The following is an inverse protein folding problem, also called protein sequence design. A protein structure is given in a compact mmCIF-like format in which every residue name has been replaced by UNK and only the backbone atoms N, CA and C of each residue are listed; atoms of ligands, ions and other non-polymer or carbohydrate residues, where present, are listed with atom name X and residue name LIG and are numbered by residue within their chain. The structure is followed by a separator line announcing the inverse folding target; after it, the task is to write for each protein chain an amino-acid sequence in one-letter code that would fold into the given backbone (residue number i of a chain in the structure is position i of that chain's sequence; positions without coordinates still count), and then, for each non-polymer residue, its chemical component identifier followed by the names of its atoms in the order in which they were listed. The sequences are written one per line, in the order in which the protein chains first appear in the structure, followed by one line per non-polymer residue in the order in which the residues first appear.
data_IF_766357697206
#
_entry.id   IF_766357697206
#
_cell.length_a   1.000
_cell.length_b   1.000
_cell.length_c   1.000
_cell.angle_alpha   90.00
_cell.angle_beta   90.00
_cell.angle_gamma   90.00
#
_symmetry.space_group_name_H-M   'P 1'
#
loop_
_entity.id
_entity.type
_entity.pdbx_description
1 polymer ?
#
# COMPACT_ATOMS: atom_id res chain seq x y z
N UNK A 1 45.42 -9.24 62.96
CA UNK A 1 45.63 -9.43 61.41
C UNK A 1 44.48 -10.21 60.74
N UNK A 2 42.81 -9.48 60.03
CA UNK A 2 41.86 -9.87 59.67
C UNK A 2 42.24 -10.55 58.22
N UNK A 3 40.93 -11.98 58.67
CA UNK A 3 40.76 -12.87 58.17
C UNK A 3 39.72 -12.32 56.90
N UNK A 4 40.11 -12.71 55.99
CA UNK A 4 39.48 -12.65 54.07
C UNK A 4 38.24 -13.62 54.34
N UNK A 5 37.14 -13.27 54.03
CA UNK A 5 36.20 -14.39 53.64
C UNK A 5 36.17 -13.32 52.06
N UNK A 6 36.04 -14.45 51.55
CA UNK A 6 36.27 -14.55 49.95
C UNK A 6 35.20 -15.43 49.50
N UNK A 7 33.88 -14.54 49.66
CA UNK A 7 32.68 -14.86 49.13
C UNK A 7 32.52 -15.33 47.48
N UNK A 8 32.26 -15.82 47.36
CA UNK A 8 31.59 -16.59 45.60
C UNK A 8 30.09 -15.64 45.36
N UNK A 9 30.57 -14.92 44.33
CA UNK A 9 29.51 -14.44 43.67
C UNK A 9 29.10 -14.82 42.29
N UNK A 10 27.84 -15.56 42.35
CA UNK A 10 27.18 -16.55 41.36
C UNK A 10 26.62 -15.17 40.88
N UNK A 11 27.13 -15.23 38.99
CA UNK A 11 27.07 -14.18 38.06
C UNK A 11 25.43 -14.63 38.36
N UNK A 12 24.91 -14.03 38.75
CA UNK A 12 22.89 -14.46 37.95
C UNK A 12 23.05 -13.22 36.01
N UNK A 13 22.49 -14.69 35.54
CA UNK A 13 22.71 -14.49 33.89
C UNK A 13 21.02 -13.88 34.41
N UNK A 14 21.00 -12.81 34.07
CA UNK A 14 19.86 -12.20 33.62
C UNK A 14 19.81 -12.85 31.86
N UNK A 15 19.08 -13.79 32.16
CA UNK A 15 18.43 -13.97 30.97
C UNK A 15 17.29 -12.86 31.03
N UNK A 16 17.75 -11.91 29.18
CA UNK A 16 17.07 -10.78 28.75
C UNK A 16 16.28 -12.45 27.90
N UNK A 17 15.32 -11.68 28.42
CA UNK A 17 13.90 -12.72 27.51
C UNK A 17 13.75 -11.43 26.44
N UNK A 18 14.38 -12.56 25.26
CA UNK A 18 14.13 -12.21 23.85
C UNK A 18 12.57 -12.51 23.27
N UNK A 19 12.46 -11.22 23.49
CA UNK A 19 10.83 -11.37 22.96
C UNK A 19 10.28 -12.42 22.05
N UNK A 20 9.23 -13.49 22.02
CA UNK A 20 9.55 -14.13 20.58
C UNK A 20 9.01 -13.10 19.50
N UNK A 21 9.81 -13.02 18.52
CA UNK A 21 9.92 -12.58 17.70
C UNK A 21 8.66 -13.62 17.09
N UNK A 22 7.14 -13.29 17.48
CA UNK A 22 6.01 -13.95 16.95
C UNK A 22 6.44 -13.14 14.72
N UNK A 23 7.15 -14.13 14.33
CA UNK A 23 7.04 -14.75 13.26
C UNK A 23 5.18 -14.50 12.28
N UNK A 24 4.53 -13.00 12.35
CA UNK A 24 3.70 -12.95 12.07
C UNK A 24 3.42 -13.93 10.41
N UNK A 25 3.20 -15.09 10.64
CA UNK A 25 3.11 -15.90 9.04
C UNK A 25 1.99 -15.52 8.70
N UNK A 26 1.20 -14.11 8.39
CA UNK A 26 -0.01 -13.68 7.49
C UNK A 26 0.01 -14.54 6.54
N UNK A 27 1.12 -14.91 5.77
CA UNK A 27 1.35 -15.21 4.27
C UNK A 27 0.34 -16.79 4.35
N UNK A 28 -0.07 -17.60 5.65
CA UNK A 28 -1.18 -18.62 5.84
C UNK A 28 -2.23 -18.22 5.36
N UNK A 29 -2.88 -16.81 5.99
CA UNK A 29 -4.07 -15.46 5.67
C UNK A 29 -4.32 -15.22 4.49
N UNK A 30 -4.19 -15.03 3.76
CA UNK A 30 -4.18 -14.54 2.13
C UNK A 30 -5.31 -15.85 1.63
N UNK A 31 -6.34 -15.49 1.84
CA UNK A 31 -7.69 -16.56 1.19
C UNK A 31 -7.29 -16.95 -0.08
N UNK A 32 -6.76 -18.50 -0.17
CA UNK A 32 -6.48 -19.26 -1.41
C UNK A 32 -7.25 -18.55 -2.19
N UNK A 33 -6.13 -18.08 -3.67
CA UNK A 33 -7.54 -17.65 -4.30
C UNK A 33 -7.58 -18.23 -4.94
N UNK A 34 -8.31 -19.54 -5.05
CA UNK A 34 -8.68 -20.70 -5.64
C UNK A 34 -10.56 -20.29 -5.95
N UNK A 35 -10.50 -18.88 -5.32
CA UNK A 35 -11.92 -18.68 -6.33
C UNK A 35 -11.33 -17.90 -7.96
N UNK A 36 -10.12 -17.48 -8.02
CA UNK A 36 -9.81 -16.93 -9.75
C UNK A 36 -10.10 -18.15 -10.41
N UNK A 37 -10.86 -18.09 -11.05
CA UNK A 37 -11.00 -19.08 -12.70
C UNK A 37 -9.97 -19.31 -13.50
N UNK A 38 -9.02 -18.17 -13.56
CA UNK A 38 -7.79 -17.73 -14.71
C UNK A 38 -6.88 -18.05 -13.84
N UNK A 39 -6.57 -19.21 -14.39
CA UNK A 39 -4.65 -19.49 -14.27
C UNK A 39 -3.78 -19.00 -15.08
N UNK A 40 -3.76 -17.20 -15.48
CA UNK A 40 -2.61 -17.10 -16.16
C UNK A 40 -1.63 -17.79 -16.49
N UNK A 41 -0.79 -18.53 -17.09
CA UNK A 41 0.65 -18.95 -17.52
C UNK A 41 1.47 -17.71 -17.01
N UNK A 42 2.72 -18.34 -16.96
CA UNK A 42 3.96 -17.71 -16.55
C UNK A 42 4.45 -16.52 -17.70
N UNK A 43 3.91 -16.97 -18.29
CA UNK A 43 4.09 -16.54 -19.96
C UNK A 43 2.81 -15.06 -20.45
N UNK A 44 1.67 -14.87 -19.79
CA UNK A 44 0.82 -13.89 -19.55
C UNK A 44 1.30 -12.83 -20.33
N UNK A 45 1.20 -11.94 -20.95
CA UNK A 45 1.23 -10.89 -21.62
C UNK A 45 1.33 -9.51 -20.32
N UNK A 46 2.42 -8.44 -20.51
CA UNK A 46 2.28 -7.81 -19.74
C UNK A 46 1.73 -6.53 -19.81
N UNK A 47 1.17 -5.65 -19.59
CA UNK A 47 0.41 -4.87 -19.45
C UNK A 47 1.29 -3.10 -19.75
N UNK A 48 0.60 -2.56 -20.77
CA UNK A 48 1.34 -1.42 -21.24
C UNK A 48 2.75 -1.64 -21.92
N UNK A 49 3.05 -2.54 -21.78
CA UNK A 49 4.34 -2.94 -22.99
C UNK A 49 3.71 -4.68 -24.06
N UNK A 50 2.67 -4.60 -23.78
CA UNK A 50 2.41 -5.72 -25.04
C UNK A 50 1.06 -4.24 -25.65
N UNK A 51 1.08 -4.11 -26.79
CA UNK A 51 0.40 -3.13 -27.68
C UNK A 51 -0.68 -3.83 -28.43
N UNK A 52 -0.92 -5.33 -28.67
CA UNK A 52 -1.29 -6.10 -29.55
C UNK A 52 -2.95 -6.18 -28.63
N UNK A 53 -4.09 -6.30 -29.02
CA UNK A 53 -5.18 -6.29 -28.74
C UNK A 53 -4.96 -7.89 -28.07
N UNK A 54 -5.76 -7.86 -26.29
CA UNK A 54 -5.73 -9.15 -25.71
C UNK A 54 -7.04 -9.46 -26.04
N UNK A 55 -7.75 -10.44 -25.99
CA UNK A 55 -9.15 -10.82 -26.08
C UNK A 55 -10.01 -11.34 -24.21
N UNK A 56 -8.39 -11.94 -23.85
CA UNK A 56 -8.60 -12.62 -22.47
C UNK A 56 -7.80 -11.35 -21.21
N UNK A 57 -9.07 -10.88 -20.92
CA UNK A 57 -8.97 -9.93 -19.89
C UNK A 57 -8.93 -10.10 -18.22
N UNK A 58 -9.21 -11.47 -18.62
CA UNK A 58 -9.18 -11.96 -16.98
C UNK A 58 -7.28 -12.35 -16.72
N UNK A 59 -6.35 -12.44 -17.49
CA UNK A 59 -5.50 -12.60 -17.65
C UNK A 59 -4.49 -11.28 -18.46
N UNK A 60 -5.48 -9.76 -18.84
CA UNK A 60 -4.38 -9.20 -19.38
C UNK A 60 -5.02 -7.65 -18.25
N UNK A 61 -4.56 -6.69 -17.87
CA UNK A 61 -5.25 -5.74 -17.44
C UNK A 61 -5.21 -4.76 -18.95
N UNK A 62 -6.55 -4.25 -18.90
CA UNK A 62 -6.79 -3.30 -19.77
C UNK A 62 -8.17 -2.64 -19.61
N UNK A 63 -8.57 -1.59 -20.25
CA UNK A 63 -7.02 -0.94 -20.53
C UNK A 63 -6.57 0.33 -19.89
N UNK A 64 -7.08 -0.26 -18.41
CA UNK A 64 -6.02 0.19 -16.73
C UNK A 64 -5.14 -0.83 -16.96
N UNK A 65 -4.03 -0.68 -17.32
CA UNK A 65 -2.74 -1.65 -17.66
C UNK A 65 -1.84 -0.81 -16.67
N UNK A 66 -1.68 0.23 -15.99
CA UNK A 66 -0.60 0.86 -15.81
C UNK A 66 -1.36 0.96 -13.54
N UNK A 67 -0.42 0.49 -12.85
CA UNK A 67 -1.29 0.48 -11.54
C UNK A 67 -0.21 1.53 -10.34
N UNK A 68 -0.99 2.21 -9.99
CA UNK A 68 -0.54 3.01 -8.94
C UNK A 68 -0.94 2.21 -7.47
N UNK A 69 -0.15 1.74 -7.12
CA UNK A 69 -0.30 1.60 -5.26
C UNK A 69 0.23 3.01 -4.80
N UNK A 70 -0.51 3.70 -3.89
CA UNK A 70 -0.50 4.80 -3.54
C UNK A 70 -0.40 5.00 -1.83
N UNK A 71 0.56 5.95 -1.41
CA UNK A 71 0.85 5.73 0.54
C UNK A 71 0.34 7.23 1.10
N UNK A 72 0.11 7.25 2.32
CA UNK A 72 -0.36 8.47 3.01
C UNK A 72 0.60 8.88 3.85
N UNK A 73 1.04 9.71 3.93
CA UNK A 73 1.44 10.45 5.41
C UNK A 73 0.40 12.18 5.88
N UNK A 74 -0.18 11.43 6.76
CA UNK A 74 -0.85 12.20 7.28
C UNK A 74 -0.73 12.49 8.67
N UNK A 75 0.32 13.76 8.57
CA UNK A 75 0.90 14.28 9.82
C UNK A 75 -0.19 15.14 10.89
N UNK A 76 -0.96 15.86 9.97
CA UNK A 76 -1.79 16.47 11.06
C UNK A 76 -3.48 16.57 9.52
N UNK A 77 -4.41 16.32 10.97
CA UNK A 77 -4.10 15.29 12.22
C UNK A 77 -3.45 14.08 11.69
N UNK A 78 -3.06 13.45 12.33
CA UNK A 78 -2.22 12.05 12.67
C UNK A 78 -3.42 11.18 12.43
N UNK A 79 -2.70 10.01 11.62
CA UNK A 79 -3.16 9.02 11.56
C UNK A 79 -2.62 8.00 11.50
N UNK A 80 -2.78 6.38 11.77
CA UNK A 80 -2.37 5.58 11.72
C UNK A 80 -0.72 5.42 12.63
N UNK A 81 0.13 4.31 12.38
CA UNK A 81 1.64 4.46 13.17
C UNK A 81 2.38 5.63 12.98
N UNK A 82 3.04 6.14 13.96
CA UNK A 82 4.02 7.38 13.77
C UNK A 82 4.96 7.05 12.95
N UNK A 83 5.56 5.90 13.01
CA UNK A 83 6.76 5.40 11.74
C UNK A 83 6.27 4.43 10.65
N UNK A 84 5.60 4.81 10.16
CA UNK A 84 4.70 4.39 9.04
C UNK A 84 3.41 5.56 8.32
N UNK A 85 3.93 5.00 7.17
CA UNK A 85 2.90 5.32 5.77
C UNK A 85 1.56 4.51 5.94
N UNK A 86 0.76 5.47 5.55
CA UNK A 86 -0.53 4.56 5.61
C UNK A 86 -0.96 4.14 3.90
N UNK A 87 -2.32 3.32 3.70
CA UNK A 87 -2.59 2.89 2.32
C UNK A 87 -3.66 4.20 1.67
N UNK A 88 -3.35 4.46 0.66
CA UNK A 88 -4.34 5.62 0.21
C UNK A 88 -5.09 4.38 -0.79
N UNK A 89 -4.29 4.08 -1.94
CA UNK A 89 -5.07 3.09 -2.59
C UNK A 89 -4.21 2.18 -3.78
N UNK A 90 -5.12 1.43 -4.99
CA UNK A 90 -4.21 1.13 -6.01
C UNK A 90 -5.21 1.10 -7.21
N UNK A 91 -4.50 1.98 -8.27
CA UNK A 91 -5.34 2.38 -8.63
C UNK A 91 -4.87 2.35 -10.35
N UNK A 92 -5.88 1.44 -11.42
CA UNK A 92 -5.83 1.42 -12.44
C UNK A 92 -5.85 2.53 -13.36
N UNK A 93 -4.42 3.29 -14.08
CA UNK A 93 -4.01 4.09 -15.17
C UNK A 93 -4.26 3.27 -16.30
N UNK A 94 -4.70 4.20 -17.19
CA UNK A 94 -4.34 3.75 -18.68
C UNK A 94 -3.07 4.09 -18.75
N UNK A 95 -2.55 3.45 -20.01
CA UNK A 95 -1.20 3.46 -20.33
C UNK A 95 -0.61 4.79 -20.86
N UNK A 96 -1.63 5.75 -21.02
CA UNK A 96 -1.17 7.39 -21.34
C UNK A 96 -1.14 7.90 -19.96
N UNK A 97 -1.59 7.49 -19.33
CA UNK A 97 -1.84 8.65 -17.87
C UNK A 97 -3.37 8.62 -17.57
N UNK A 98 -3.99 8.77 -18.39
CA UNK A 98 -5.66 9.38 -18.58
C UNK A 98 -5.89 7.68 -17.10
N UNK A 99 -7.24 7.91 -16.61
CA UNK A 99 -8.27 6.83 -15.55
C UNK A 99 -9.68 7.18 -16.12
N UNK A 100 -9.94 5.69 -15.92
CA UNK A 100 -11.65 5.65 -15.95
C UNK A 100 -11.66 5.40 -14.30
N UNK A 101 -13.22 5.84 -13.79
CA UNK A 101 -13.49 5.79 -12.66
C UNK A 101 -15.02 5.47 -12.80
N UNK A 102 -15.21 4.77 -11.58
CA UNK A 102 -16.88 4.47 -10.91
C UNK A 102 -17.10 3.46 -12.34
N UNK A 103 -16.50 2.15 -12.60
CA UNK A 103 -16.69 2.01 -13.71
C UNK A 103 -17.43 0.52 -14.02
N UNK A 104 -18.50 0.48 -12.87
CA UNK A 104 -19.64 -0.70 -12.23
C UNK A 104 -20.30 -0.31 -11.51
N UNK A 105 -21.07 0.69 -11.57
CA UNK A 105 -22.23 1.17 -10.55
C UNK A 105 -23.15 0.54 -10.23
N UNK A 106 -23.50 -0.74 -10.97
CA UNK A 106 -23.94 -2.09 -10.36
C UNK A 106 -23.61 -2.61 -9.13
N UNK A 107 -22.18 -3.03 -9.46
CA UNK A 107 -21.42 -3.57 -8.04
C UNK A 107 -20.90 -2.54 -7.55
N UNK A 108 -21.28 -1.45 -7.38
CA UNK A 108 -20.66 -1.06 -6.10
C UNK A 108 -21.36 -1.08 -4.46
N UNK A 109 -20.10 -1.08 -3.34
CA UNK A 109 -20.61 -1.64 -2.28
C UNK A 109 -20.52 -0.23 -1.24
N UNK A 110 -21.32 -0.44 -0.50
CA UNK A 110 -21.71 0.25 0.62
C UNK A 110 -21.68 -0.17 2.67
N UNK A 111 -20.94 -1.67 1.89
CA UNK A 111 -20.72 -2.16 3.11
C UNK A 111 -19.38 -3.07 3.31
N UNK A 112 -18.28 -2.88 3.12
CA UNK A 112 -17.04 -3.20 2.97
C UNK A 112 -17.09 -4.20 3.86
N UNK A 113 -16.93 -3.42 5.20
CA UNK A 113 -16.30 -4.31 6.54
C UNK A 113 -17.29 -5.27 6.74
N UNK A 114 -18.72 -5.30 6.45
CA UNK A 114 -19.85 -6.54 6.64
C UNK A 114 -19.17 -7.63 5.31
N UNK A 115 -19.02 -7.33 4.28
CA UNK A 115 -18.31 -8.01 3.36
C UNK A 115 -17.42 -9.23 3.48
N UNK A 116 -16.47 -8.22 4.13
CA UNK A 116 -15.04 -8.98 4.38
C UNK A 116 -15.58 -9.97 5.98
N UNK A 117 -16.14 -9.06 7.04
CA UNK A 117 -16.48 -10.25 7.85
C UNK A 117 -16.77 -11.40 7.40
N UNK A 118 -18.11 -11.25 6.40
CA UNK A 118 -19.10 -12.64 5.78
C UNK A 118 -18.25 -13.42 5.02
N UNK A 119 -16.85 -13.26 4.24
CA UNK A 119 -15.89 -13.70 4.31
C UNK A 119 -15.10 -14.26 4.57
N UNK A 120 -15.41 -14.14 6.10
CA UNK A 120 -13.53 -14.66 6.75
C UNK A 120 -12.54 -14.44 6.82
N UNK A 121 -12.42 -12.52 6.67
CA UNK A 121 -11.43 -12.30 6.47
C UNK A 121 -10.84 -11.20 7.34
N UNK A 122 -11.31 -11.66 8.65
CA UNK A 122 -11.13 -10.89 9.64
C UNK A 122 -9.42 -10.17 10.10
N UNK A 123 -8.84 -11.23 9.68
CA UNK A 123 -7.12 -10.82 9.83
C UNK A 123 -6.81 -9.76 8.96
N UNK A 124 -7.29 -10.24 7.77
CA UNK A 124 -7.45 -8.54 6.73
C UNK A 124 -8.25 -7.03 7.28
N UNK A 125 -9.19 -7.61 7.37
CA UNK A 125 -9.96 -6.20 7.96
C UNK A 125 -9.40 -5.89 9.65
N UNK A 126 -8.65 -6.08 10.42
CA UNK A 126 -7.98 -5.69 11.35
C UNK A 126 -6.98 -5.03 10.74
N UNK A 127 -6.07 -5.56 9.77
CA UNK A 127 -5.00 -4.97 9.14
C UNK A 127 -5.33 -3.28 8.38
N UNK A 128 -6.18 -3.44 7.55
CA UNK A 128 -7.08 -2.53 6.75
C UNK A 128 -7.43 -1.06 7.91
N UNK A 129 -8.07 -1.63 9.33
CA UNK A 129 -8.43 -0.79 10.17
C UNK A 129 -6.59 -0.01 11.36
N UNK A 130 -5.74 -0.75 10.38
CA UNK A 130 -5.01 -0.59 11.28
C UNK A 130 -3.92 0.85 10.03
N UNK A 131 -4.31 0.20 9.13
CA UNK A 131 -3.13 0.79 8.10
C UNK A 131 -3.65 1.52 6.93
N UNK A 132 -4.85 1.30 6.27
CA UNK A 132 -5.89 2.24 5.57
C UNK A 132 -6.98 2.67 6.09
N UNK A 133 -6.26 4.02 6.38
CA UNK A 133 -7.52 5.13 6.98
C UNK A 133 -7.67 6.30 6.32
N UNK A 134 -8.38 6.59 6.84
CA UNK A 134 -9.30 7.77 6.55
C UNK A 134 -9.14 8.77 7.53
N UNK A 135 -8.20 10.47 7.07
CA UNK A 135 -7.94 11.54 8.32
C UNK A 135 -9.19 12.48 8.17
N UNK A 136 -10.37 12.22 7.11
CA UNK A 136 -11.43 12.97 6.95
C UNK A 136 -12.70 12.18 7.11
N UNK A 137 -13.23 11.45 8.00
CA UNK A 137 -14.58 10.66 8.11
C UNK A 137 -14.39 9.05 8.42
N UNK A 138 -15.29 8.54 8.04
CA UNK A 138 -15.14 6.68 8.65
C UNK A 138 -13.96 6.20 7.82
N UNK A 139 -13.40 5.31 7.91
CA UNK A 139 -12.46 4.33 7.05
C UNK A 139 -13.45 3.65 6.24
N UNK A 140 -14.71 3.23 6.62
CA UNK A 140 -15.29 2.23 5.82
C UNK A 140 -16.02 3.49 4.40
N UNK A 141 -16.43 4.46 4.81
CA UNK A 141 -16.71 5.83 3.47
C UNK A 141 -15.55 5.81 2.43
N UNK A 142 -14.02 5.41 3.32
CA UNK A 142 -13.22 5.33 2.47
C UNK A 142 -12.68 4.56 1.82
N UNK A 143 -12.89 3.49 2.53
CA UNK A 143 -12.91 1.76 1.59
C UNK A 143 -13.73 2.24 0.31
N UNK A 144 -14.96 2.00 0.74
CA UNK A 144 -16.26 2.35 -0.46
C UNK A 144 -15.54 3.35 -1.47
N UNK A 145 -14.85 4.32 -1.38
CA UNK A 145 -14.33 4.99 -2.46
C UNK A 145 -13.53 4.72 -3.32
N UNK A 146 -12.35 3.77 -2.11
CA UNK A 146 -11.59 3.45 -3.33
C UNK A 146 -11.15 1.94 -4.32
N UNK A 147 -13.11 1.24 -3.61
CA UNK A 147 -13.17 0.20 -4.05
C UNK A 147 -14.07 0.28 -5.49
N UNK A 148 -15.47 1.63 -5.27
CA UNK A 148 -16.17 1.87 -6.11
C UNK A 148 -15.93 2.86 -7.30
N UNK A 149 -14.90 3.86 -6.97
CA UNK A 149 -13.72 4.78 -8.01
C UNK A 149 -12.87 3.54 -8.78
N UNK A 150 -12.11 2.71 -7.90
CA UNK A 150 -11.08 2.21 -8.64
C UNK A 150 -11.03 0.70 -8.93
N UNK A 151 -11.55 0.42 -7.73
CA UNK A 151 -11.43 -1.46 -7.95
C UNK A 151 -12.64 -1.92 -8.62
N UNK A 152 -13.62 -1.14 -9.52
CA UNK A 152 -14.47 -1.87 -10.11
C UNK A 152 -14.15 -1.85 -11.68
N UNK A 153 -12.87 -0.67 -11.67
CA UNK A 153 -12.10 -0.55 -12.93
C UNK A 153 -10.79 -1.20 -13.46
N UNK A 154 -10.76 -2.77 -12.84
CA UNK A 154 -9.78 -3.72 -12.84
C UNK A 154 -10.55 -5.09 -13.43
N UNK A 155 -9.96 -5.16 -14.72
CA UNK A 155 -10.59 -5.94 -16.02
C UNK A 155 -10.53 -7.26 -15.36
N UNK A 156 -8.76 -7.59 -14.74
CA UNK A 156 -8.96 -8.69 -14.27
C UNK A 156 -9.30 -9.39 -13.21
N UNK A 157 -10.02 -8.70 -12.56
CA UNK A 157 -10.97 -8.77 -11.67
C UNK A 157 -12.71 -8.64 -11.30
N UNK A 158 -12.95 -8.64 -12.76
CA UNK A 158 -14.46 -8.85 -13.03
C UNK A 158 -15.08 -10.19 -12.23
N UNK A 159 -16.31 -10.22 -12.04
CA UNK A 159 -16.67 -11.32 -11.45
C UNK A 159 -17.15 -12.89 -12.62
N UNK A 160 -16.65 -12.32 -13.86
CA UNK A 160 -16.52 -13.70 -14.95
C UNK A 160 -15.19 -14.25 -14.92
N UNK A 161 -14.07 -13.53 -14.00
CA UNK A 161 -12.57 -14.43 -14.21
C UNK A 161 -12.84 -14.92 -12.63
N UNK A 162 -13.84 -15.07 -12.04
CA UNK A 162 -14.40 -15.94 -10.90
C UNK A 162 -15.07 -16.82 -10.84
N UNK A 163 -14.89 -18.25 -10.54
CA UNK A 163 -15.58 -19.56 -10.25
C UNK A 163 -16.68 -18.74 -9.04
N UNK A 164 -17.37 -19.31 -9.78
CA UNK A 164 -18.86 -19.11 -8.80
C UNK A 164 -18.69 -19.80 -7.61
N UNK A 165 -18.91 -18.85 -6.22
CA UNK A 165 -18.76 -19.56 -5.00
C UNK A 165 -19.91 -19.60 -4.24
N UNK A 166 -20.45 -19.82 -3.41
CA UNK A 166 -21.69 -19.35 -2.40
C UNK A 166 -21.39 -18.47 -1.37
N UNK A 167 -20.27 -19.21 -0.89
CA UNK A 167 -19.20 -18.53 -0.10
C UNK A 167 -18.54 -17.00 0.27
N UNK A 168 -18.28 -16.67 -0.88
CA UNK A 168 -18.07 -15.37 -0.89
C UNK A 168 -18.54 -14.81 -2.33
N UNK A 169 -19.71 -13.40 -2.02
CA UNK A 169 -20.45 -13.14 -2.72
C UNK A 169 -19.71 -12.13 -3.87
N UNK A 170 -18.65 -11.04 -3.06
CA UNK A 170 -17.66 -10.54 -3.30
C UNK A 170 -16.24 -10.63 -3.24
N UNK A 171 -15.55 -11.63 -4.30
CA UNK A 171 -14.25 -12.26 -4.17
C UNK A 171 -13.26 -11.75 -5.71
N UNK A 172 -13.72 -10.70 -5.56
CA UNK A 172 -12.71 -9.25 -6.33
C UNK A 172 -12.46 -8.37 -5.21
N UNK A 173 -13.83 -7.97 -4.68
CA UNK A 173 -13.21 -7.28 -3.30
C UNK A 173 -11.89 -7.62 -2.72
N UNK A 174 -12.20 -8.95 -2.22
CA UNK A 174 -11.28 -10.12 -1.27
C UNK A 174 -9.64 -10.17 -1.83
N UNK A 175 -9.81 -10.16 -2.91
CA UNK A 175 -8.80 -10.51 -4.22
C UNK A 175 -7.96 -9.04 -3.82
N UNK A 176 -8.99 -8.37 -4.55
CA UNK A 176 -8.27 -6.61 -4.71
C UNK A 176 -7.31 -6.33 -3.07
N UNK A 177 -8.22 -6.28 -2.03
CA UNK A 177 -7.41 -5.87 -0.46
C UNK A 177 -6.44 -7.09 -0.43
N UNK A 178 -6.58 -8.44 -0.73
CA UNK A 178 -5.83 -9.39 -0.07
C UNK A 178 -4.17 -8.86 -0.86
N UNK A 179 -4.46 -8.37 -2.39
CA UNK A 179 -3.50 -8.61 -3.13
C UNK A 179 -2.75 -7.08 -2.81
N UNK A 180 -3.06 -6.14 -1.97
CA UNK A 180 -2.61 -4.65 -1.92
C UNK A 180 -1.77 -5.06 -0.90
N UNK A 181 -2.11 -6.03 0.45
CA UNK A 181 -1.69 -6.02 1.68
C UNK A 181 -0.06 -5.97 1.43
N UNK A 182 0.52 -7.27 1.04
CA UNK A 182 2.03 -7.35 1.00
C UNK A 182 2.59 -6.41 0.76
N UNK A 183 2.12 -5.87 -1.04
CA UNK A 183 3.08 -4.99 -1.88
C UNK A 183 3.18 -4.31 -0.76
N UNK A 184 2.18 -3.38 0.07
CA UNK A 184 1.97 -2.15 0.69
C UNK A 184 2.81 -2.70 2.20
N UNK A 185 3.10 -3.55 2.34
CA UNK A 185 4.23 -4.18 3.86
C UNK A 185 5.71 -4.41 2.66
N UNK A 186 5.48 -4.80 1.74
CA UNK A 186 7.31 -4.08 1.34
C UNK A 186 7.57 -3.24 0.77
N UNK A 187 6.82 -2.08 0.98
CA UNK A 187 7.18 -0.46 0.82
C UNK A 187 7.32 0.15 1.93
N UNK A 188 8.41 -0.17 2.99
CA UNK A 188 8.54 0.48 4.18
C UNK A 188 9.14 2.43 4.07
N UNK A 189 8.57 3.06 3.26
CA UNK A 189 8.76 4.21 2.95
C UNK A 189 9.26 5.15 4.12
N UNK A 190 9.07 4.69 5.09
CA UNK A 190 9.31 5.81 6.27
C UNK A 190 10.68 5.40 6.57
N UNK A 191 10.92 3.71 6.82
CA UNK A 191 12.41 3.15 6.99
C UNK A 191 13.21 3.59 5.89
N UNK A 192 13.23 3.59 4.47
CA UNK A 192 13.75 3.99 3.36
C UNK A 192 14.08 5.94 3.49
N UNK A 193 12.99 6.36 4.01
CA UNK A 193 12.95 8.08 4.33
C UNK A 193 14.20 7.93 5.68
N UNK A 194 14.03 7.42 6.64
CA UNK A 194 14.91 7.30 7.88
C UNK A 194 16.39 6.90 7.53
N UNK A 195 16.81 5.76 6.68
CA UNK A 195 18.11 5.60 6.69
C UNK A 195 18.57 6.38 5.87
N UNK A 196 17.69 7.47 4.71
CA UNK A 196 18.72 8.61 4.28
C UNK A 196 18.64 9.36 4.73
N UNK A 197 18.62 9.84 6.39
CA UNK A 197 18.03 10.65 7.75
C UNK A 197 17.52 12.06 7.14
N UNK A 198 16.39 11.27 6.58
CA UNK A 198 15.06 12.73 6.08
C UNK A 198 14.60 12.66 7.59
N UNK A 199 14.47 11.59 8.14
CA UNK A 199 13.46 11.40 9.24
C UNK A 199 14.50 11.94 10.34
N UNK A 200 15.27 12.29 10.27
CA UNK A 200 16.19 13.27 11.37
C UNK A 200 16.35 14.60 11.10
N UNK A 201 16.04 15.27 10.26
CA UNK A 201 15.71 16.82 9.40
C UNK A 201 14.25 17.18 10.08
N UNK A 202 14.51 16.70 11.88
CA UNK A 202 13.38 17.21 13.14
C UNK A 202 13.49 18.14 13.62
N UNK A 203 14.34 19.18 13.82
CA UNK A 203 15.28 19.99 14.28
C UNK A 203 14.95 21.18 14.00
N UNK A 204 14.45 21.91 14.63
CA UNK A 204 13.43 23.51 14.36
C UNK A 204 14.12 24.09 13.09
N UNK A 205 15.54 23.89 12.58
CA UNK A 205 16.71 24.33 11.77
C UNK A 205 16.97 23.51 10.60
N UNK A 206 16.12 22.44 10.48
CA UNK A 206 16.38 21.72 9.46
C UNK A 206 16.19 21.84 7.60
N UNK A 207 17.20 21.82 7.03
CA UNK A 207 16.57 22.33 5.22
C UNK A 207 15.91 22.10 5.04
N UNK A 208 15.22 22.62 4.31
CA UNK A 208 14.09 22.11 2.84
C UNK A 208 14.65 20.93 1.94
N UNK A 209 14.15 19.82 2.03
CA UNK A 209 14.27 18.57 0.84
C UNK A 209 14.49 19.51 -0.43
N UNK A 210 15.22 18.62 -0.88
CA UNK A 210 15.61 18.84 -2.78
C UNK A 210 14.62 17.43 -3.04
N UNK A 211 13.45 17.39 -4.27
CA UNK A 211 12.73 16.54 -4.27
C UNK A 211 14.18 15.29 -4.84
N UNK A 212 15.37 15.85 -5.60
CA UNK A 212 16.14 14.57 -6.00
C UNK A 212 16.70 13.82 -4.54
N UNK A 213 16.59 14.23 -3.89
CA UNK A 213 17.05 13.36 -2.24
C UNK A 213 16.14 12.48 -2.20
N UNK A 214 14.57 12.64 -2.44
CA UNK A 214 13.61 11.66 -2.56
C UNK A 214 13.35 10.51 -3.74
N UNK A 215 14.48 10.95 -4.34
CA UNK A 215 14.27 10.23 -5.75
C UNK A 215 15.53 9.23 -6.46
N UNK A 216 15.99 7.92 -6.77
CA UNK A 216 15.31 7.35 -6.12
C UNK A 216 15.39 6.69 -5.13
N UNK A 217 14.49 6.50 -3.96
CA UNK A 217 14.69 5.26 -3.03
C UNK A 217 14.87 3.87 -3.24
N UNK A 218 14.62 3.55 -4.10
CA UNK A 218 14.66 1.93 -5.10
C UNK A 218 13.71 2.61 -6.68
N UNK A 219 14.59 1.71 -7.61
CA UNK A 219 13.60 1.93 -8.58
C UNK A 219 12.52 1.89 -9.37
N UNK A 220 12.02 1.99 -9.77
CA UNK A 220 9.94 2.37 -10.12
C UNK A 220 9.38 3.59 -8.96
N UNK A 221 10.35 4.03 -7.85
CA UNK A 221 9.77 4.71 -6.66
C UNK A 221 9.78 6.31 -7.27
N UNK A 222 8.56 6.61 -7.23
CA UNK A 222 8.25 8.05 -7.36
C UNK A 222 7.74 9.04 -5.91
N UNK A 223 8.39 10.24 -5.94
CA UNK A 223 7.69 10.87 -4.77
C UNK A 223 7.22 11.90 -5.78
N UNK A 224 5.74 11.77 -5.29
CA UNK A 224 5.08 12.60 -6.09
C UNK A 224 3.92 14.12 -5.87
N UNK A 225 3.72 13.41 -4.38
CA UNK A 225 2.70 14.80 -3.84
C UNK A 225 3.45 15.22 -2.59
N UNK A 226 3.27 16.55 -3.08
CA UNK A 226 3.25 17.47 -1.41
C UNK A 226 1.93 18.74 -1.85
N UNK A 227 1.57 19.23 -0.29
CA UNK A 227 0.56 19.81 -0.27
C UNK A 227 1.01 21.01 -0.72
N UNK A 228 -0.24 22.16 -0.67
CA UNK A 228 -0.20 23.47 -0.98
C UNK A 228 1.22 24.27 -0.01
N UNK A 229 1.66 23.79 1.25
CA UNK A 229 2.59 24.52 1.90
C UNK A 229 4.00 23.50 2.19
N UNK A 230 4.02 22.67 0.52
CA UNK A 230 5.24 21.80 0.39
C UNK A 230 5.56 20.96 1.50
N UNK A 231 4.43 20.36 2.65
CA UNK A 231 4.51 19.44 2.77
C UNK A 231 4.26 17.84 2.11
N UNK A 232 5.31 16.85 2.20
CA UNK A 232 5.11 15.70 1.65
C UNK A 232 3.84 14.93 2.00
N UNK A 233 2.94 14.92 1.35
CA UNK A 233 1.86 14.05 1.30
C UNK A 233 1.15 12.62 1.12
N UNK A 234 1.92 12.01 -0.55
CA UNK A 234 1.85 11.24 -0.80
C UNK A 234 2.79 10.36 -1.49
N UNK A 235 2.85 8.98 -1.23
CA UNK A 235 4.26 8.54 -2.71
C UNK A 235 3.88 7.46 -3.18
N UNK A 236 3.31 7.42 -4.72
CA UNK A 236 3.20 6.46 -5.33
C UNK A 236 4.22 5.78 -5.77
N UNK A 237 3.85 4.46 -5.87
CA UNK A 237 4.67 3.27 -6.95
C UNK A 237 3.89 2.74 -7.87
N UNK A 238 4.63 2.74 -9.21
CA UNK A 238 3.95 2.38 -10.15
C UNK A 238 4.39 1.23 -10.78
N UNK A 239 3.22 0.57 -11.43
CA UNK A 239 3.60 -1.04 -11.62
C UNK A 239 2.64 -1.41 -12.94
N UNK A 240 3.43 -2.31 -13.93
CA UNK A 240 2.55 -3.15 -15.01
C UNK A 240 2.38 -4.74 -14.28
N UNK A 241 1.71 -5.06 -15.01
CA UNK A 241 1.13 -6.60 -13.97
C UNK A 241 1.32 -7.26 -15.51
N UNK A 242 2.28 -8.52 -15.33
CA UNK A 242 1.62 -9.69 -15.64
C UNK A 242 1.26 -10.61 -15.46
N UNK A 243 0.33 -10.85 -15.75
CA UNK A 243 -1.41 -11.38 -15.72
C UNK A 243 -2.10 -10.96 -15.00
N UNK A 244 -3.24 -11.81 -13.86
CA UNK A 244 -4.16 -10.45 -13.21
C UNK A 244 -3.79 -10.28 -12.27
N UNK A 245 -4.04 -8.55 -11.53
CA UNK A 245 -3.51 -8.32 -10.48
C UNK A 245 -3.82 -9.45 -9.50
N UNK A 246 -5.08 -10.16 -9.62
CA UNK A 246 -4.82 -11.62 -8.09
C UNK A 246 -4.19 -12.46 -8.11
N UNK A 247 -3.16 -12.82 -9.46
CA UNK A 247 -2.29 -14.13 -9.23
C UNK A 247 -1.04 -13.63 -10.00
N UNK A 248 -1.09 -12.96 -10.44
CA UNK A 248 0.06 -12.37 -11.11
C UNK A 248 1.19 -11.76 -10.93
N UNK A 249 2.10 -11.09 -11.73
CA UNK A 249 2.94 -10.14 -11.10
C UNK A 249 3.15 -8.86 -11.42
N UNK A 250 3.51 -8.09 -10.05
CA UNK A 250 3.71 -6.67 -9.97
C UNK A 250 5.09 -6.57 -10.42
N UNK A 251 5.40 -5.51 -11.78
CA UNK A 251 6.67 -5.42 -12.50
C UNK A 251 6.69 -3.41 -12.21
N UNK A 252 7.61 -3.29 -11.67
CA UNK A 252 7.93 -2.02 -11.55
C UNK A 252 8.04 -1.40 -12.94
N UNK A 253 7.26 -0.59 -13.06
CA UNK A 253 7.67 0.44 -14.26
C UNK A 253 7.93 2.47 -14.27
N UNK A 254 8.30 2.75 -14.92
CA UNK A 254 8.38 4.09 -15.24
C UNK A 254 6.31 4.67 -14.69
N UNK A 255 6.56 5.85 -14.59
CA UNK A 255 4.90 6.88 -14.42
C UNK A 255 5.00 6.70 -15.86
N UNK A 256 3.74 6.38 -15.64
CA UNK A 256 2.68 6.50 -17.24
C UNK A 256 2.27 8.34 -17.29
N UNK A 257 3.25 9.51 -16.92
CA UNK A 257 3.34 10.83 -17.12
C UNK A 257 3.52 11.55 -16.06
N UNK A 258 3.91 12.87 -16.44
CA UNK A 258 4.70 13.86 -15.22
C UNK A 258 3.26 13.98 -14.01
N UNK A 259 3.60 13.05 -12.90
CA UNK A 259 2.61 13.04 -11.81
C UNK A 259 3.10 13.67 -10.78
N UNK A 260 4.21 14.53 -10.65
CA UNK A 260 4.57 15.08 -9.75
C UNK A 260 4.48 16.58 -9.39
N UNK A 261 3.75 16.57 -8.15
CA UNK A 261 3.52 17.97 -7.72
C UNK A 261 4.36 18.52 -6.72
N UNK A 262 5.20 18.02 -6.54
CA UNK A 262 6.40 18.58 -5.30
C UNK A 262 7.38 19.88 -5.92
N UNK A 263 7.46 20.29 -5.12
CA UNK A 263 8.33 21.72 -5.71
C UNK A 263 10.12 20.97 -5.55
N UNK A 264 10.99 21.41 -6.75
CA UNK A 264 11.87 21.13 -6.65
C UNK A 264 13.03 21.28 -5.41
N UNK A 265 13.02 22.25 -4.72
CA UNK A 265 13.38 22.69 -3.36
C UNK A 265 11.95 22.56 -1.98
N UNK A 266 12.24 23.17 -0.88
CA UNK A 266 11.42 23.55 -0.04
C UNK A 266 10.40 22.60 0.31
N UNK A 267 10.60 21.24 0.19
CA UNK A 267 9.52 19.74 0.53
C UNK A 267 9.76 19.98 2.23
N UNK A 268 9.20 19.35 2.85
CA UNK A 268 9.00 19.47 4.28
C UNK A 268 8.22 17.96 4.47
N UNK A 269 9.40 17.53 5.23
CA UNK A 269 8.44 15.92 5.76
C UNK A 269 8.58 16.02 7.95
N UNK A 270 7.45 16.17 7.72
CA UNK A 270 7.27 16.32 9.47
C UNK A 270 6.82 15.14 10.42
N UNK A 271 6.97 14.99 11.72
CA UNK A 271 6.68 13.92 12.13
C UNK A 271 5.22 14.05 12.34
N UNK A 272 4.48 12.88 12.78
CA UNK A 272 2.83 12.82 12.87
C UNK A 272 3.08 13.42 14.20
N UNK A 273 1.78 14.13 14.18
CA UNK A 273 0.94 14.88 15.18
C UNK A 273 1.84 16.15 15.40
N UNK A 274 2.32 16.76 14.12
CA UNK A 274 3.34 17.63 14.21
C UNK A 274 1.75 18.99 14.28
N UNK A 275 1.74 20.07 15.47
CA UNK A 275 1.15 20.94 15.10
C UNK A 275 0.95 22.29 14.16
N UNK A 276 0.97 22.61 12.86
CA UNK A 276 1.24 23.67 12.10
C UNK A 276 0.64 24.89 13.05
N UNK A 277 0.85 25.77 12.99
CA UNK A 277 0.53 27.01 13.52
C UNK A 277 -0.58 27.49 12.17
N UNK A 278 -1.82 27.87 12.64
CA UNK A 278 -2.36 28.44 11.84
C UNK A 278 -1.85 29.81 11.75
N UNK A 279 -1.84 30.14 10.01
CA UNK A 279 -1.75 31.47 9.56
C UNK A 279 -2.70 32.39 9.72
#
# INVERSE_FOLDING_TARGET
MLSALISIVLGSSLAVSAFPSDDLDLVSGVPKLTTLGAKCGKSASISCRNTTVQEDLCCFNAPGGQFLLTQFWDFSPAVGPKDSWTIHGLWPDHCDGSYDANCAPERELFNITTVLEQSGQQKLLKYINQYWLNNNGTNEEFWEHEYNKHGTCISTLEPQCFKKSSKNQFPELVTRIGQLTPYIKDLPTYKWLKAKGIVRALLPHTPSLKSNRLLPLKPGLFPLSADKQGYLSEMWYHYVVQGSVGTGKFIHSAPDGPKSSCPETGIKYVPKGTVIPTA
#
